data_IF_379338688011
#
_entry.id   IF_379338688011
#
_cell.length_a   1.000
_cell.length_b   1.000
_cell.length_c   1.000
_cell.angle_alpha   90.00
_cell.angle_beta   90.00
_cell.angle_gamma   90.00
#
_symmetry.space_group_name_H-M   'P 1'
#
loop_
_entity.id
_entity.type
_entity.pdbx_description
1 polymer ?
#
# COMPACT_ATOMS: atom_id res chain seq x y z
N UNK A 1 -0.92 -22.76 3.70
CA UNK A 1 -1.08 -21.77 3.99
C UNK A 1 -0.35 -20.22 3.52
N UNK A 2 0.53 -20.35 3.44
CA UNK A 2 1.52 -19.07 2.13
C UNK A 2 0.50 -18.65 0.71
N UNK A 3 1.12 -20.26 0.46
CA UNK A 3 -0.09 -20.55 -0.87
C UNK A 3 -1.36 -20.08 -1.07
N UNK A 4 -2.14 -20.39 -0.12
CA UNK A 4 -3.39 -19.87 -0.54
C UNK A 4 -3.73 -18.36 0.06
N UNK A 5 -3.44 -18.02 0.40
CA UNK A 5 -3.06 -16.64 1.11
C UNK A 5 -2.36 -15.76 -0.85
N UNK A 6 -1.46 -16.12 -1.11
CA UNK A 6 -1.37 -15.50 -2.37
C UNK A 6 -2.37 -15.79 -3.42
N UNK A 7 -2.68 -16.84 -3.99
CA UNK A 7 -4.11 -17.28 -4.50
C UNK A 7 -5.18 -15.92 -4.10
N UNK A 8 -5.48 -15.74 -3.07
CA UNK A 8 -6.28 -15.15 -2.82
C UNK A 8 -5.85 -13.44 -2.73
N UNK A 9 -4.95 -13.29 -2.85
CA UNK A 9 -4.30 -11.48 -3.12
C UNK A 9 -4.39 -11.44 -4.64
N UNK A 10 -4.06 -12.22 -5.31
CA UNK A 10 -3.64 -12.69 -6.67
C UNK A 10 -5.26 -12.39 -7.48
N UNK A 11 -6.08 -13.44 -6.75
CA UNK A 11 -7.33 -13.16 -7.42
C UNK A 11 -7.91 -12.08 -7.00
N UNK A 12 -7.71 -11.01 -5.93
CA UNK A 12 -8.10 -9.78 -5.72
C UNK A 12 -7.39 -8.54 -6.39
N UNK A 13 -6.61 -8.65 -6.57
CA UNK A 13 -5.83 -7.62 -7.99
C UNK A 13 -6.07 -7.77 -9.21
N UNK A 14 -6.87 -9.09 -9.74
CA UNK A 14 -7.03 -8.81 -10.95
C UNK A 14 -8.74 -8.62 -10.84
N UNK A 15 -9.19 -9.02 -9.80
CA UNK A 15 -10.54 -8.29 -9.74
C UNK A 15 -10.60 -6.77 -9.63
N UNK A 16 -9.51 -5.67 -9.20
CA UNK A 16 -9.53 -4.49 -9.57
C UNK A 16 -10.00 -3.65 -10.85
N UNK A 17 -10.37 -2.95 -10.90
CA UNK A 17 -11.51 -2.45 -12.30
C UNK A 17 -9.93 -1.53 -13.28
N UNK A 18 -10.35 -1.67 -14.44
CA UNK A 18 -9.17 -1.19 -15.61
C UNK A 18 -9.86 0.32 -15.70
N UNK A 19 -9.07 1.42 -14.33
CA UNK A 19 -9.40 2.71 -15.00
C UNK A 19 -7.73 2.96 -15.26
N UNK A 20 -8.07 3.98 -15.40
CA UNK A 20 -6.15 4.55 -16.30
C UNK A 20 -5.66 4.56 -15.34
N UNK A 21 -5.22 4.04 -14.77
CA UNK A 21 -4.13 3.78 -13.84
C UNK A 21 -3.86 1.78 -13.59
N UNK A 22 -2.47 1.66 -13.25
CA UNK A 22 -1.95 0.21 -13.67
C UNK A 22 -2.88 -0.13 -12.08
N UNK A 23 -3.11 -1.90 -12.33
CA UNK A 23 -3.86 -2.34 -11.60
C UNK A 23 -2.63 -2.27 -10.12
N UNK A 24 -1.66 -2.53 -10.62
CA UNK A 24 -0.21 -2.74 -9.79
C UNK A 24 -0.02 -1.11 -8.76
N UNK A 25 -0.36 -0.08 -9.42
CA UNK A 25 -0.41 1.05 -8.08
C UNK A 25 -1.82 0.97 -7.86
N UNK A 26 -2.99 0.95 -7.89
CA UNK A 26 -4.00 0.82 -7.32
C UNK A 26 -4.06 -0.53 -6.38
N UNK A 27 -3.02 -1.48 -6.36
CA UNK A 27 -2.67 -2.10 -4.93
C UNK A 27 -2.44 -1.70 -4.37
N UNK A 28 -0.79 -0.77 -4.29
CA UNK A 28 -0.36 -0.29 -3.37
C UNK A 28 -1.18 0.95 -2.86
N UNK A 29 -1.89 1.57 -3.56
CA UNK A 29 -2.79 2.61 -3.15
C UNK A 29 -3.86 1.92 -1.66
N UNK A 30 -4.34 0.87 -2.63
CA UNK A 30 -5.41 0.54 -1.00
C UNK A 30 -4.39 -0.35 0.05
N UNK A 31 -3.08 -1.13 -0.33
CA UNK A 31 -2.62 -1.49 0.75
C UNK A 31 -1.87 -0.47 1.88
N UNK A 32 -1.79 1.09 1.20
CA UNK A 32 -1.02 2.22 1.96
C UNK A 32 -2.59 2.69 2.63
N UNK A 33 -4.09 2.40 1.98
CA UNK A 33 -4.86 2.62 3.23
C UNK A 33 -5.35 1.86 4.03
N UNK A 34 -4.63 0.53 3.64
CA UNK A 34 -5.35 -0.51 4.59
C UNK A 34 -4.36 -0.22 5.97
N UNK A 35 -3.38 -0.21 5.58
CA UNK A 35 -1.64 0.16 6.57
C UNK A 35 -2.34 1.42 7.49
N UNK A 36 -3.02 2.27 6.89
CA UNK A 36 -2.91 3.53 7.94
C UNK A 36 -4.44 3.00 8.73
N UNK A 37 -5.25 2.66 8.73
CA UNK A 37 -6.31 1.88 9.44
C UNK A 37 -6.46 1.10 10.26
N UNK A 38 -5.31 0.41 10.21
CA UNK A 38 -4.66 -0.66 11.41
C UNK A 38 -3.95 -0.19 12.20
N UNK A 39 -3.26 0.89 11.79
CA UNK A 39 -2.04 1.83 12.78
C UNK A 39 -3.58 2.35 13.42
N UNK A 40 -4.16 3.46 12.84
CA UNK A 40 -5.15 4.17 13.49
C UNK A 40 -5.94 3.36 14.49
N UNK A 41 -6.57 2.44 14.36
CA UNK A 41 -7.02 1.53 14.91
C UNK A 41 -6.28 1.09 16.73
N UNK A 42 -5.08 0.80 15.62
CA UNK A 42 -4.11 0.58 16.74
C UNK A 42 -3.80 1.62 18.31
N UNK A 43 -4.44 2.46 17.66
CA UNK A 43 -4.33 3.58 18.56
C UNK A 43 -2.92 4.84 18.00
N UNK A 44 -2.50 4.64 17.44
CA UNK A 44 -1.07 5.06 16.55
C UNK A 44 -1.23 6.53 16.17
N UNK A 45 -0.61 7.69 16.82
CA UNK A 45 -1.36 9.31 16.22
C UNK A 45 -0.89 8.96 14.72
N UNK A 46 -2.41 9.94 14.31
CA UNK A 46 -2.68 9.56 12.69
C UNK A 46 -1.84 10.85 11.65
N UNK A 47 -1.13 11.61 12.37
CA UNK A 47 0.02 11.75 11.43
C UNK A 47 1.18 11.10 11.37
N UNK A 48 1.48 10.38 12.72
CA UNK A 48 2.48 9.40 13.00
C UNK A 48 2.36 8.22 11.58
N UNK A 49 0.96 7.68 12.12
CA UNK A 49 0.66 6.65 11.27
C UNK A 49 0.78 6.61 9.49
N UNK A 50 0.83 7.82 8.90
CA UNK A 50 0.90 8.16 7.45
C UNK A 50 2.44 8.42 7.76
N UNK A 51 3.09 8.71 8.09
CA UNK A 51 4.34 8.76 8.30
C UNK A 51 5.08 7.47 8.17
N UNK A 52 4.55 6.27 8.92
CA UNK A 52 5.02 4.90 9.13
C UNK A 52 4.26 4.15 7.54
N UNK A 53 3.56 4.75 7.16
CA UNK A 53 2.77 3.98 5.73
C UNK A 53 3.98 4.90 4.63
N UNK A 54 4.39 5.89 4.51
CA UNK A 54 5.14 6.39 3.57
C UNK A 54 6.58 5.40 4.16
N UNK A 55 7.05 5.40 4.99
CA UNK A 55 8.21 4.55 5.48
C UNK A 55 8.33 3.49 4.63
N UNK A 56 7.07 2.72 4.72
CA UNK A 56 6.98 1.02 4.80
C UNK A 56 7.15 1.23 3.08
N UNK A 57 6.60 2.11 2.34
CA UNK A 57 6.39 2.06 0.86
C UNK A 57 7.72 2.26 0.43
N UNK A 58 8.94 3.39 1.37
CA UNK A 58 10.27 3.51 1.25
C UNK A 58 10.55 2.05 0.50
N UNK A 59 10.74 1.97 2.26
CA UNK A 59 11.53 0.26 2.57
C UNK A 59 11.53 -0.60 1.40
N UNK A 60 10.24 -0.97 0.77
CA UNK A 60 10.04 -1.93 -0.11
C UNK A 60 10.47 -1.57 -1.50
N UNK A 61 10.70 -0.39 -1.43
CA UNK A 61 10.97 0.12 -3.08
C UNK A 61 12.83 -0.05 -2.94
N UNK A 62 13.14 0.81 -1.61
CA UNK A 62 14.81 -0.02 -1.41
C UNK A 62 14.71 -1.43 -1.35
N UNK A 63 14.26 -2.15 -0.93
CA UNK A 63 14.76 -4.05 -1.08
C UNK A 63 13.93 -4.22 -2.40
N UNK A 64 13.24 -3.74 -3.18
CA UNK A 64 13.21 -4.36 -4.68
C UNK A 64 14.60 -3.65 -5.42
N UNK A 65 15.14 -2.36 -4.79
CA UNK A 65 16.23 -2.22 -5.75
C UNK A 65 17.28 -2.66 -5.26
N UNK A 66 17.61 -3.48 -4.23
CA UNK A 66 18.43 -4.79 -4.04
C UNK A 66 18.03 -6.01 -4.43
N UNK A 67 17.16 -6.22 -4.81
CA UNK A 67 16.20 -7.69 -5.33
C UNK A 67 15.72 -7.62 -6.53
N UNK A 68 16.49 -6.69 -7.51
CA UNK A 68 15.65 -6.62 -8.43
C UNK A 68 15.25 -8.23 -10.00
N UNK A 69 15.66 -9.45 -9.14
CA UNK A 69 15.47 -10.75 -9.66
C UNK A 69 13.77 -10.81 -9.25
N UNK A 70 12.99 -10.24 -7.83
CA UNK A 70 12.01 -10.50 -7.63
C UNK A 70 10.84 -9.69 -8.24
N UNK A 71 11.46 -7.84 -8.01
CA UNK A 71 10.36 -7.28 -8.53
C UNK A 71 11.08 -6.10 -8.80
N UNK A 72 10.38 -5.01 -9.69
CA UNK A 72 11.05 -3.89 -10.38
C UNK A 72 11.09 -2.49 -9.27
N UNK A 73 12.02 -1.85 -8.45
CA UNK A 73 12.00 -0.54 -7.94
C UNK A 73 11.06 0.41 -8.91
N UNK A 74 10.25 1.30 -8.53
CA UNK A 74 9.36 2.27 -8.64
C UNK A 74 8.84 3.03 -8.01
N UNK A 75 9.34 4.44 -7.88
CA UNK A 75 8.84 5.06 -7.14
C UNK A 75 7.08 5.38 -7.64
N UNK A 76 6.88 5.19 -8.26
CA UNK A 76 5.17 5.11 -8.52
C UNK A 76 4.37 4.48 -7.25
N UNK A 77 5.04 3.70 -7.32
CA UNK A 77 4.65 2.57 -6.14
C UNK A 77 5.03 2.83 -4.66
N UNK A 78 5.91 3.94 -4.40
CA UNK A 78 5.86 4.49 -2.94
C UNK A 78 4.94 5.62 -2.87
N UNK A 79 4.77 6.42 -3.62
CA UNK A 79 3.88 7.37 -4.41
C UNK A 79 2.29 6.76 -4.07
N UNK A 80 2.19 5.89 -4.54
CA UNK A 80 0.63 5.30 -4.04
C UNK A 80 0.21 5.05 -3.36
N UNK A 81 1.30 3.92 -2.65
CA UNK A 81 1.39 4.10 -1.08
C UNK A 81 0.83 4.93 -0.27
N UNK A 82 1.81 5.80 -0.87
CA UNK A 82 1.30 7.21 0.78
C UNK A 82 0.65 8.01 0.17
N UNK A 83 -0.05 7.56 -1.01
CA UNK A 83 -1.21 8.66 -1.44
C UNK A 83 -2.84 7.76 -0.83
N UNK A 84 -2.45 6.56 -0.33
CA UNK A 84 -3.85 5.91 -0.33
C UNK A 84 -3.64 5.98 0.94
N UNK A 85 -2.38 5.92 2.19
CA UNK A 85 -2.60 6.57 3.65
C UNK A 85 -3.20 8.01 3.87
N UNK A 86 -2.27 8.79 3.11
CA UNK A 86 -3.34 10.25 2.98
C UNK A 86 -4.31 9.97 2.55
N UNK A 87 -5.09 9.38 1.46
CA UNK A 87 -6.77 9.29 1.45
C UNK A 87 -7.10 8.71 2.89
N UNK A 88 -6.93 7.16 3.63
CA UNK A 88 -7.19 6.76 4.77
C UNK A 88 -7.29 7.68 5.95
N UNK A 89 -6.46 8.62 6.01
CA UNK A 89 -6.56 9.87 6.92
C UNK A 89 -7.73 10.81 6.44
N UNK A 90 -7.56 11.32 5.76
CA UNK A 90 -8.94 12.38 5.16
C UNK A 90 -10.39 11.57 5.54
N UNK A 91 -10.50 10.01 5.04
CA UNK A 91 -11.74 9.36 5.20
C UNK A 91 -11.70 9.39 7.25
N UNK A 92 -10.65 9.15 7.95
CA UNK A 92 -10.54 9.18 8.97
C UNK A 92 -10.80 10.41 9.97
N UNK A 93 -10.62 11.31 9.62
CA UNK A 93 -10.75 12.51 10.28
C UNK A 93 -12.11 12.98 10.09
N UNK A 94 -13.08 12.47 9.03
CA UNK A 94 -14.29 12.64 9.40
C UNK A 94 -15.92 11.59 9.76
N UNK A 95 -14.86 10.48 10.30
CA UNK A 95 -15.83 9.37 10.67
C UNK A 95 -15.58 9.10 12.33
#
# INVERSE_FOLDING_TARGET
MIESILKFLSAYVEKLPRIGVPKDKQAHFIVGAVLFFLLAACGAPTLLAVGIVSLTGAAKEIYDHFHPDLQTCDFFDWLATTLGGLFALAVWSVL
#
